data_IF_879341799281
#
_entry.id   IF_879341799281
#
_cell.length_a   1.000
_cell.length_b   1.000
_cell.length_c   1.000
_cell.angle_alpha   90.00
_cell.angle_beta   90.00
_cell.angle_gamma   90.00
#
_symmetry.space_group_name_H-M   'P 1'
#
loop_
_entity.id
_entity.type
_entity.pdbx_description
1 polymer ?
2 non-polymer ?
3 water ?
#
# COMPACT_ATOMS: atom_id res chain seq x y z
N UNK A 5 -13.50 -7.80 -18.18
CA UNK A 5 -14.39 -7.78 -17.00
C UNK A 5 -15.85 -7.90 -17.45
N UNK A 6 -16.58 -8.86 -16.92
CA UNK A 6 -18.03 -8.91 -17.18
C UNK A 6 -18.81 -7.96 -16.24
N UNK A 7 -18.52 -7.98 -14.97
CA UNK A 7 -19.17 -7.13 -14.00
C UNK A 7 -18.22 -6.05 -13.65
N UNK A 8 -18.73 -4.80 -13.67
CA UNK A 8 -17.90 -3.62 -13.49
C UNK A 8 -17.90 -3.22 -12.03
N UNK A 9 -16.82 -2.60 -11.59
CA UNK A 9 -16.67 -2.21 -10.21
C UNK A 9 -16.04 -0.85 -10.16
N UNK A 10 -16.38 -0.09 -9.11
CA UNK A 10 -15.78 1.21 -8.85
C UNK A 10 -15.34 1.24 -7.38
N UNK A 11 -14.34 2.04 -7.12
CA UNK A 11 -13.92 2.31 -5.72
C UNK A 11 -15.10 2.77 -4.85
N UNK A 12 -15.15 2.28 -3.63
CA UNK A 12 -16.13 2.64 -2.64
C UNK A 12 -15.99 4.06 -2.16
N UNK A 13 -14.76 4.52 -2.08
CA UNK A 13 -14.42 5.86 -1.58
C UNK A 13 -13.45 6.53 -2.55
N UNK A 14 -13.40 7.84 -2.53
CA UNK A 14 -12.49 8.63 -3.34
C UNK A 14 -12.61 8.29 -4.78
N UNK A 15 -13.83 8.02 -5.23
CA UNK A 15 -14.00 7.44 -6.55
C UNK A 15 -13.63 8.37 -7.70
N UNK A 16 -13.90 9.66 -7.59
CA UNK A 16 -13.80 10.52 -8.72
C UNK A 16 -12.63 11.52 -8.65
N UNK A 17 -11.64 11.22 -7.84
CA UNK A 17 -10.52 12.19 -7.67
C UNK A 17 -9.97 12.67 -9.01
N UNK A 18 -9.81 11.75 -9.95
CA UNK A 18 -9.16 12.03 -11.21
C UNK A 18 -10.17 12.44 -12.29
N UNK A 19 -11.39 12.69 -11.87
CA UNK A 19 -12.33 13.57 -12.63
C UNK A 19 -12.21 14.97 -12.11
N UNK A 20 -12.07 15.12 -10.78
CA UNK A 20 -11.98 16.42 -10.10
C UNK A 20 -10.68 17.10 -10.57
N UNK A 21 -9.60 16.32 -10.64
CA UNK A 21 -8.29 16.75 -11.10
C UNK A 21 -8.14 16.44 -12.59
N UNK A 22 -7.30 17.19 -13.28
CA UNK A 22 -7.17 17.11 -14.71
C UNK A 22 -5.85 16.57 -15.18
N UNK A 23 -5.64 16.56 -16.50
CA UNK A 23 -4.45 15.98 -17.08
C UNK A 23 -3.13 16.52 -16.44
N UNK A 24 -3.09 17.79 -16.07
CA UNK A 24 -1.90 18.38 -15.44
C UNK A 24 -1.47 17.49 -14.22
N UNK A 25 -2.46 16.94 -13.52
CA UNK A 25 -2.22 16.10 -12.32
C UNK A 25 -1.85 14.63 -12.61
N UNK A 26 -2.58 13.95 -13.52
CA UNK A 26 -2.46 12.48 -13.71
C UNK A 26 -1.91 12.00 -15.01
N UNK A 27 -1.68 12.92 -15.96
CA UNK A 27 -1.18 12.51 -17.25
C UNK A 27 0.35 12.52 -17.16
N UNK A 28 0.93 11.40 -16.81
CA UNK A 28 2.39 11.32 -16.70
C UNK A 28 3.08 11.08 -18.07
N UNK A 29 2.36 10.51 -19.03
CA UNK A 29 2.91 10.33 -20.40
C UNK A 29 3.43 11.62 -21.02
N UNK A 30 2.68 12.70 -20.85
CA UNK A 30 2.93 13.96 -21.52
C UNK A 30 3.65 14.93 -20.62
N UNK A 31 4.55 14.40 -19.81
CA UNK A 31 5.53 15.22 -19.07
C UNK A 31 6.90 15.08 -19.72
N UNK A 32 7.73 16.10 -19.50
CA UNK A 32 9.14 16.02 -19.87
C UNK A 32 9.88 16.16 -18.57
N UNK A 33 10.80 15.22 -18.33
CA UNK A 33 11.53 15.18 -17.07
C UNK A 33 12.76 16.09 -17.19
N UNK A 34 12.84 17.13 -16.34
CA UNK A 34 14.07 17.93 -16.27
C UNK A 34 15.09 17.27 -15.35
N UNK A 35 15.89 16.36 -15.90
CA UNK A 35 17.00 15.79 -15.18
C UNK A 35 18.11 16.86 -14.95
N UNK A 36 18.47 17.13 -13.71
CA UNK A 36 19.61 18.01 -13.43
C UNK A 36 20.93 17.18 -13.39
N UNK A 37 21.94 17.60 -14.15
CA UNK A 37 23.27 16.91 -14.07
C UNK A 37 23.93 17.22 -12.70
N UNK A 38 24.38 16.15 -12.02
CA UNK A 38 24.99 16.24 -10.72
C UNK A 38 26.50 16.48 -10.85
N UNK A 39 26.83 17.70 -11.19
CA UNK A 39 28.24 18.12 -11.25
C UNK A 39 28.77 18.52 -9.88
N UNK A 40 27.89 18.99 -8.99
CA UNK A 40 28.35 19.39 -7.66
C UNK A 40 27.34 19.35 -6.55
N UNK A 41 26.23 18.61 -6.75
CA UNK A 41 25.13 18.73 -5.79
C UNK A 41 25.07 17.63 -4.73
N UNK A 42 25.34 16.42 -5.14
CA UNK A 42 25.19 15.30 -4.18
C UNK A 42 26.44 14.33 -4.25
N UNK A 43 26.92 13.94 -3.08
CA UNK A 43 28.02 13.03 -2.98
C UNK A 43 27.43 11.67 -2.65
N UNK A 44 27.82 10.68 -3.42
CA UNK A 44 27.29 9.36 -3.27
C UNK A 44 28.22 8.69 -2.33
N UNK A 45 27.67 8.04 -1.32
CA UNK A 45 28.46 7.27 -0.37
C UNK A 45 28.19 5.79 -0.57
N UNK A 46 27.81 5.08 0.49
CA UNK A 46 27.76 3.62 0.42
C UNK A 46 26.38 3.07 0.08
N UNK A 47 26.34 1.85 -0.44
CA UNK A 47 25.11 1.24 -0.84
C UNK A 47 24.24 0.92 0.39
N UNK A 48 22.93 1.14 0.26
CA UNK A 48 21.97 0.78 1.33
C UNK A 48 20.90 -0.20 0.89
N UNK A 49 20.77 -0.40 -0.40
CA UNK A 49 19.84 -1.42 -0.87
C UNK A 49 19.78 -1.50 -2.36
N UNK A 50 19.11 -2.55 -2.81
CA UNK A 50 18.89 -2.76 -4.23
C UNK A 50 17.39 -2.82 -4.43
N UNK A 51 16.98 -2.40 -5.61
CA UNK A 51 15.60 -2.45 -5.97
C UNK A 51 15.49 -3.35 -7.15
N UNK A 52 14.27 -3.59 -7.58
CA UNK A 52 14.02 -4.30 -8.84
C UNK A 52 14.58 -3.62 -10.11
N UNK A 53 14.66 -2.28 -10.15
CA UNK A 53 15.15 -1.55 -11.32
C UNK A 53 16.20 -0.50 -10.94
N UNK A 54 16.80 -0.66 -9.77
CA UNK A 54 17.67 0.40 -9.22
C UNK A 54 18.69 -0.17 -8.25
N UNK A 55 19.72 0.63 -7.95
CA UNK A 55 20.65 0.39 -6.89
C UNK A 55 20.56 1.71 -6.06
N UNK A 56 20.44 1.59 -4.76
CA UNK A 56 20.21 2.70 -3.87
C UNK A 56 21.33 2.95 -2.90
N UNK A 57 21.74 4.22 -2.86
CA UNK A 57 22.89 4.61 -2.04
C UNK A 57 22.55 5.72 -1.10
N UNK A 58 23.16 5.71 0.08
CA UNK A 58 23.16 6.87 0.98
C UNK A 58 24.16 7.91 0.48
N UNK A 59 23.83 9.20 0.64
CA UNK A 59 24.77 10.21 0.28
C UNK A 59 24.48 11.51 1.00
N UNK A 60 25.03 12.61 0.48
CA UNK A 60 24.93 13.89 1.15
C UNK A 60 24.70 14.97 0.16
N UNK A 61 23.77 15.87 0.49
CA UNK A 61 23.50 17.02 -0.33
C UNK A 61 24.59 18.00 0.02
N UNK A 62 25.47 18.34 -0.92
CA UNK A 62 26.70 19.08 -0.58
C UNK A 62 26.41 20.51 -0.06
N UNK A 63 25.40 21.20 -0.55
CA UNK A 63 25.19 22.60 -0.13
C UNK A 63 24.68 22.72 1.29
N UNK A 64 23.83 21.78 1.74
CA UNK A 64 23.31 21.79 3.13
C UNK A 64 23.90 20.71 4.02
N UNK A 65 24.60 19.71 3.47
CA UNK A 65 25.11 18.57 4.26
C UNK A 65 24.02 17.58 4.77
N UNK A 66 22.81 17.74 4.24
CA UNK A 66 21.73 16.84 4.60
C UNK A 66 22.03 15.40 4.01
N UNK A 67 21.97 14.40 4.85
CA UNK A 67 21.95 13.03 4.44
C UNK A 67 20.72 12.70 3.56
N UNK A 68 20.92 12.06 2.41
CA UNK A 68 19.83 11.67 1.47
C UNK A 68 20.12 10.28 0.90
N UNK A 69 19.21 9.74 0.12
CA UNK A 69 19.49 8.59 -0.65
C UNK A 69 19.33 8.85 -2.12
N UNK A 70 20.10 8.10 -2.89
CA UNK A 70 20.15 8.25 -4.33
C UNK A 70 19.76 6.91 -4.91
N UNK A 71 18.64 6.88 -5.65
CA UNK A 71 18.17 5.68 -6.32
C UNK A 71 18.58 5.72 -7.80
N UNK A 72 19.63 4.97 -8.14
CA UNK A 72 20.20 4.98 -9.47
C UNK A 72 19.49 3.97 -10.32
N UNK A 73 18.84 4.47 -11.36
CA UNK A 73 17.89 3.70 -12.14
C UNK A 73 18.62 2.88 -13.21
N UNK A 74 18.38 1.57 -13.25
CA UNK A 74 18.98 0.68 -14.28
C UNK A 74 18.31 0.95 -15.63
N UNK A 75 19.08 0.84 -16.75
CA UNK A 75 18.62 1.53 -17.97
C UNK A 75 17.32 0.98 -18.63
N UNK A 76 16.20 1.72 -18.50
CA UNK A 76 14.95 1.46 -19.25
C UNK A 76 13.67 1.82 -18.46
N UNK A 77 12.52 1.28 -18.88
CA UNK A 77 11.20 1.59 -18.29
C UNK A 77 10.90 3.11 -18.24
N UNK A 78 11.19 3.82 -19.34
CA UNK A 78 11.09 5.31 -19.37
C UNK A 78 9.68 5.89 -18.98
N UNK A 79 8.63 5.27 -19.51
CA UNK A 79 7.29 5.72 -19.21
C UNK A 79 6.94 5.50 -17.74
N UNK A 80 7.39 4.38 -17.17
CA UNK A 80 7.13 4.02 -15.78
C UNK A 80 7.96 4.86 -14.80
N UNK A 81 9.17 5.24 -15.21
CA UNK A 81 9.91 6.28 -14.44
C UNK A 81 9.13 7.57 -14.38
N UNK A 82 8.56 7.99 -15.51
CA UNK A 82 7.78 9.21 -15.51
C UNK A 82 6.53 9.11 -14.59
N UNK A 83 5.99 7.92 -14.49
CA UNK A 83 4.83 7.69 -13.64
C UNK A 83 5.27 7.79 -12.16
N UNK A 84 6.33 7.09 -11.80
CA UNK A 84 6.84 7.16 -10.44
C UNK A 84 7.10 8.63 -10.02
N UNK A 85 7.76 9.36 -10.88
CA UNK A 85 7.99 10.80 -10.61
C UNK A 85 6.75 11.66 -10.48
N UNK A 86 5.78 11.48 -11.36
CA UNK A 86 4.56 12.29 -11.32
C UNK A 86 3.81 12.04 -10.00
N UNK A 87 3.80 10.78 -9.58
CA UNK A 87 3.10 10.37 -8.37
C UNK A 87 3.81 10.96 -7.15
N UNK A 88 5.14 10.76 -7.10
CA UNK A 88 5.91 11.30 -5.98
C UNK A 88 5.74 12.81 -5.85
N UNK A 89 5.80 13.53 -6.95
CA UNK A 89 5.75 14.98 -6.92
C UNK A 89 4.34 15.45 -6.62
N UNK A 90 3.35 14.71 -7.12
CA UNK A 90 1.94 14.99 -6.83
C UNK A 90 1.75 14.88 -5.26
N UNK A 91 2.21 13.79 -4.67
CA UNK A 91 2.08 13.58 -3.25
C UNK A 91 2.83 14.59 -2.35
N UNK A 92 4.01 15.00 -2.76
CA UNK A 92 4.76 15.95 -1.93
C UNK A 92 4.40 17.42 -2.14
N UNK A 93 3.89 17.78 -3.32
CA UNK A 93 3.62 19.19 -3.64
C UNK A 93 2.24 19.70 -3.36
N UNK A 94 1.34 18.81 -2.90
CA UNK A 94 -0.01 19.21 -2.54
C UNK A 94 0.07 20.23 -1.41
N UNK A 95 -0.40 21.45 -1.66
CA UNK A 95 -0.28 22.51 -0.65
C UNK A 95 -1.14 22.23 0.57
N UNK A 96 -2.38 21.75 0.31
CA UNK A 96 -3.32 21.47 1.34
C UNK A 96 -3.79 20.01 1.20
N UNK A 97 -3.08 19.09 1.85
CA UNK A 97 -3.45 17.69 1.68
C UNK A 97 -4.92 17.46 2.05
N UNK A 98 -5.67 16.72 1.20
CA UNK A 98 -7.07 16.55 1.52
C UNK A 98 -7.37 16.01 2.89
N UNK A 99 -6.50 15.13 3.40
CA UNK A 99 -6.69 14.50 4.66
C UNK A 99 -6.43 15.45 5.86
N UNK A 100 -5.94 16.66 5.61
CA UNK A 100 -5.85 17.70 6.67
C UNK A 100 -7.14 18.52 6.84
N UNK A 101 -8.10 18.34 5.93
CA UNK A 101 -9.32 19.17 5.97
C UNK A 101 -10.41 18.48 6.75
N UNK A 102 -11.43 19.25 7.17
CA UNK A 102 -12.52 18.57 7.87
C UNK A 102 -13.24 17.56 6.95
N UNK A 103 -13.63 16.43 7.54
CA UNK A 103 -14.19 15.28 6.89
C UNK A 103 -15.53 15.60 6.34
N UNK A 104 -15.79 15.20 5.10
CA UNK A 104 -17.14 15.36 4.52
C UNK A 104 -17.59 14.01 4.04
N UNK A 105 -18.44 13.36 4.83
CA UNK A 105 -18.93 12.04 4.55
C UNK A 105 -19.50 11.84 3.12
N UNK A 106 -20.28 12.80 2.61
CA UNK A 106 -20.86 12.65 1.25
C UNK A 106 -19.84 12.74 0.15
N UNK A 107 -18.67 13.31 0.45
CA UNK A 107 -17.58 13.42 -0.52
C UNK A 107 -16.59 12.30 -0.34
N UNK A 108 -16.82 11.46 0.67
CA UNK A 108 -15.95 10.35 0.99
C UNK A 108 -16.49 9.03 0.47
N UNK A 109 -17.72 8.65 0.91
CA UNK A 109 -18.41 7.47 0.36
C UNK A 109 -19.13 7.86 -0.93
N UNK A 110 -18.40 7.82 -2.03
CA UNK A 110 -18.80 8.38 -3.32
C UNK A 110 -19.40 7.35 -4.28
N UNK A 111 -19.20 6.08 -4.02
CA UNK A 111 -19.92 5.00 -4.72
C UNK A 111 -21.32 4.76 -4.09
N UNK A 112 -22.35 5.21 -4.80
CA UNK A 112 -23.71 5.17 -4.28
C UNK A 112 -24.54 4.00 -4.80
N UNK A 113 -23.94 2.91 -5.20
CA UNK A 113 -24.70 1.68 -5.34
C UNK A 113 -25.22 1.18 -3.98
N UNK A 114 -26.49 0.79 -3.96
CA UNK A 114 -27.07 0.20 -2.77
C UNK A 114 -26.27 -0.98 -2.20
N UNK A 115 -25.71 -1.81 -3.06
CA UNK A 115 -25.02 -3.00 -2.61
C UNK A 115 -23.74 -2.63 -1.84
N UNK A 116 -23.20 -1.46 -2.16
CA UNK A 116 -21.89 -1.01 -1.65
C UNK A 116 -22.02 -0.17 -0.39
N UNK A 117 -23.09 0.58 -0.27
CA UNK A 117 -23.40 1.27 0.96
C UNK A 117 -23.57 0.33 2.21
N UNK A 118 -23.95 -0.94 1.97
CA UNK A 118 -24.00 -1.96 3.02
C UNK A 118 -22.65 -2.21 3.66
N UNK A 119 -21.57 -1.82 2.99
CA UNK A 119 -20.22 -2.09 3.52
C UNK A 119 -19.72 -0.96 4.37
N UNK A 120 -20.49 0.11 4.51
CA UNK A 120 -20.13 1.21 5.36
C UNK A 120 -20.14 0.76 6.79
N UNK A 121 -19.02 0.95 7.49
CA UNK A 121 -18.95 0.39 8.83
C UNK A 121 -19.49 1.42 9.81
N UNK A 122 -19.98 0.94 10.98
CA UNK A 122 -20.49 1.85 12.02
C UNK A 122 -19.43 2.64 12.76
N UNK A 123 -18.15 2.42 12.44
CA UNK A 123 -17.10 3.18 13.05
C UNK A 123 -16.25 3.75 11.91
N UNK A 124 -15.52 4.79 12.20
CA UNK A 124 -14.69 5.49 11.19
C UNK A 124 -13.87 6.54 11.90
N UNK A 125 -12.61 6.69 11.50
CA UNK A 125 -11.79 7.73 12.03
C UNK A 125 -12.04 8.90 11.11
N UNK A 126 -12.79 9.88 11.59
CA UNK A 126 -13.23 11.02 10.76
C UNK A 126 -12.51 12.33 11.02
N UNK A 127 -11.35 12.28 11.64
CA UNK A 127 -10.60 13.46 11.96
C UNK A 127 -9.54 13.80 10.88
N UNK A 128 -9.09 15.06 10.85
CA UNK A 128 -7.92 15.40 10.04
C UNK A 128 -6.70 14.66 10.59
N UNK A 129 -5.71 14.43 9.73
CA UNK A 129 -4.50 13.80 10.16
C UNK A 129 -3.39 14.14 9.27
N UNK A 130 -2.16 13.78 9.69
CA UNK A 130 -0.97 14.10 8.95
C UNK A 130 -0.31 12.99 8.08
N UNK A 131 -1.14 12.11 7.54
CA UNK A 131 -0.64 10.99 6.73
C UNK A 131 0.23 11.40 5.55
N UNK A 132 0.02 12.59 5.03
CA UNK A 132 0.93 13.17 4.05
C UNK A 132 2.41 13.19 4.47
N UNK A 133 2.67 13.39 5.76
CA UNK A 133 4.03 13.41 6.30
C UNK A 133 4.66 12.02 6.32
N UNK A 134 3.88 10.99 6.04
CA UNK A 134 4.37 9.62 6.04
C UNK A 134 4.72 9.01 4.65
N UNK A 135 4.65 9.85 3.60
CA UNK A 135 5.02 9.46 2.25
C UNK A 135 6.47 9.97 2.11
N UNK A 136 7.34 9.11 1.64
CA UNK A 136 8.71 9.51 1.42
C UNK A 136 8.75 10.70 0.48
N UNK A 137 9.64 11.66 0.76
CA UNK A 137 9.75 12.83 -0.07
C UNK A 137 10.83 12.71 -1.13
N UNK A 138 10.46 13.02 -2.38
CA UNK A 138 11.43 13.14 -3.46
C UNK A 138 12.00 14.50 -3.46
N UNK A 139 13.30 14.62 -3.45
CA UNK A 139 13.97 15.93 -3.37
C UNK A 139 14.54 16.39 -4.72
N UNK A 140 14.90 15.46 -5.60
CA UNK A 140 15.49 15.87 -6.87
C UNK A 140 15.52 14.77 -7.85
N UNK A 141 15.81 15.10 -9.11
CA UNK A 141 15.81 14.22 -10.20
C UNK A 141 17.07 14.58 -10.99
N UNK A 142 18.00 13.65 -11.06
CA UNK A 142 19.39 13.97 -11.47
C UNK A 142 19.93 13.00 -12.50
N UNK A 143 21.04 13.37 -13.15
CA UNK A 143 21.79 12.40 -13.91
C UNK A 143 23.28 12.46 -13.50
N UNK A 144 23.92 11.30 -13.54
CA UNK A 144 25.35 11.19 -13.20
C UNK A 144 26.14 12.01 -14.25
N UNK A 145 27.06 12.88 -13.80
CA UNK A 145 27.70 13.79 -14.76
C UNK A 145 28.66 13.08 -15.72
N UNK A 146 29.05 11.85 -15.43
CA UNK A 146 29.93 11.02 -16.28
C UNK A 146 29.13 9.98 -17.07
N UNK A 147 28.43 9.11 -16.33
CA UNK A 147 27.61 7.99 -16.88
C UNK A 147 26.40 8.48 -17.64
N UNK A 148 25.88 9.60 -17.21
CA UNK A 148 24.54 10.08 -17.64
C UNK A 148 23.38 9.20 -17.13
N UNK A 149 23.67 8.22 -16.29
CA UNK A 149 22.62 7.41 -15.64
C UNK A 149 21.67 8.27 -14.78
N UNK A 150 20.33 8.10 -14.95
CA UNK A 150 19.41 8.93 -14.18
C UNK A 150 19.23 8.36 -12.82
N UNK A 151 18.86 9.21 -11.89
CA UNK A 151 18.61 8.81 -10.49
C UNK A 151 17.63 9.72 -9.82
N UNK A 152 16.96 9.18 -8.78
CA UNK A 152 16.03 9.98 -7.95
C UNK A 152 16.66 10.22 -6.60
N UNK A 153 16.54 11.43 -6.10
CA UNK A 153 17.07 11.78 -4.78
C UNK A 153 15.93 11.87 -3.77
N UNK A 154 16.05 11.14 -2.64
CA UNK A 154 15.03 11.11 -1.62
C UNK A 154 15.56 11.50 -0.27
N UNK A 155 14.63 11.89 0.57
CA UNK A 155 14.78 11.90 2.03
C UNK A 155 15.40 10.58 2.49
N UNK A 156 16.35 10.64 3.37
CA UNK A 156 16.94 9.43 4.03
C UNK A 156 16.14 9.04 5.27
N UNK A 157 15.85 7.73 5.41
CA UNK A 157 15.27 7.25 6.65
C UNK A 157 16.21 6.21 7.28
N UNK A 158 16.46 6.36 8.59
CA UNK A 158 17.39 5.44 9.32
C UNK A 158 16.67 4.15 9.73
N UNK A 159 16.51 3.27 8.76
CA UNK A 159 15.64 2.05 8.86
C UNK A 159 16.31 0.83 9.48
N UNK A 160 15.52 0.01 10.17
CA UNK A 160 15.94 -1.34 10.56
C UNK A 160 15.11 -2.33 9.75
N UNK A 161 15.76 -3.28 9.11
CA UNK A 161 15.06 -4.30 8.35
C UNK A 161 13.96 -4.93 9.19
N UNK A 162 12.77 -5.12 8.61
CA UNK A 162 11.62 -5.63 9.43
C UNK A 162 11.86 -6.96 10.14
N UNK A 163 12.69 -7.83 9.52
CA UNK A 163 13.00 -9.12 10.13
C UNK A 163 13.77 -8.97 11.40
N UNK A 164 14.39 -7.83 11.61
CA UNK A 164 15.13 -7.52 12.81
C UNK A 164 14.27 -6.69 13.74
N UNK A 165 13.57 -5.68 13.19
CA UNK A 165 12.77 -4.79 14.03
C UNK A 165 11.48 -5.39 14.55
N UNK A 166 10.66 -6.02 13.70
CA UNK A 166 9.30 -6.41 14.10
C UNK A 166 9.21 -7.31 15.33
N UNK A 167 10.08 -8.33 15.45
CA UNK A 167 10.02 -9.20 16.65
C UNK A 167 10.32 -8.42 17.94
N UNK A 168 10.92 -7.23 17.83
CA UNK A 168 11.08 -6.37 19.01
C UNK A 168 9.86 -5.59 19.47
N UNK A 169 8.89 -5.40 18.57
CA UNK A 169 7.82 -4.46 18.81
C UNK A 169 6.79 -4.99 19.72
N UNK A 170 6.32 -4.13 20.62
CA UNK A 170 5.24 -4.48 21.54
C UNK A 170 3.87 -4.41 20.81
N UNK A 171 2.83 -4.96 21.45
CA UNK A 171 1.46 -4.86 20.92
C UNK A 171 1.17 -3.38 20.61
N UNK A 172 1.38 -2.52 21.57
CA UNK A 172 1.08 -1.08 21.39
C UNK A 172 1.88 -0.42 20.26
N UNK A 173 3.14 -0.83 20.11
CA UNK A 173 3.98 -0.24 19.06
C UNK A 173 3.51 -0.69 17.69
N UNK A 174 3.08 -1.95 17.58
CA UNK A 174 2.50 -2.45 16.31
C UNK A 174 1.24 -1.63 15.99
N UNK A 175 0.42 -1.39 16.98
CA UNK A 175 -0.80 -0.61 16.77
C UNK A 175 -0.41 0.77 16.29
N UNK A 176 0.58 1.38 16.92
CA UNK A 176 1.03 2.73 16.58
C UNK A 176 1.50 2.80 15.11
N UNK A 177 2.37 1.88 14.73
CA UNK A 177 2.92 1.93 13.40
C UNK A 177 1.92 1.60 12.31
N UNK A 178 1.04 0.65 12.57
CA UNK A 178 0.07 0.30 11.59
C UNK A 178 -0.92 1.46 11.38
N UNK A 179 -1.19 2.22 12.42
CA UNK A 179 -2.05 3.40 12.30
C UNK A 179 -1.34 4.42 11.42
N UNK A 180 -0.03 4.56 11.60
CA UNK A 180 0.73 5.48 10.76
C UNK A 180 0.72 5.09 9.28
N UNK A 181 0.81 3.80 9.00
CA UNK A 181 0.74 3.31 7.65
C UNK A 181 -0.65 3.54 7.07
N UNK A 182 -1.70 3.42 7.88
CA UNK A 182 -3.04 3.71 7.40
C UNK A 182 -3.22 5.19 7.06
N UNK A 183 -2.66 6.07 7.87
CA UNK A 183 -2.71 7.45 7.54
C UNK A 183 -2.09 7.69 6.17
N UNK A 184 -0.92 7.10 5.92
CA UNK A 184 -0.28 7.26 4.62
C UNK A 184 -1.16 6.75 3.48
N UNK A 185 -1.80 5.61 3.65
CA UNK A 185 -2.67 5.05 2.64
C UNK A 185 -3.89 5.93 2.44
N UNK A 186 -4.46 6.40 3.54
CA UNK A 186 -5.66 7.27 3.41
C UNK A 186 -5.30 8.49 2.57
N UNK A 187 -4.14 9.09 2.83
CA UNK A 187 -3.73 10.23 2.08
C UNK A 187 -3.53 9.95 0.60
N UNK A 188 -2.76 8.92 0.30
CA UNK A 188 -2.49 8.64 -1.11
C UNK A 188 -3.76 8.28 -1.87
N UNK A 189 -4.66 7.57 -1.22
CA UNK A 189 -5.99 7.23 -1.80
C UNK A 189 -6.80 8.52 -1.99
N UNK A 190 -6.72 9.43 -1.04
CA UNK A 190 -7.42 10.77 -1.20
C UNK A 190 -6.91 11.58 -2.37
N UNK A 191 -5.70 11.28 -2.81
CA UNK A 191 -5.03 11.94 -3.93
C UNK A 191 -5.19 11.13 -5.19
N UNK A 192 -6.06 10.15 -5.16
CA UNK A 192 -6.40 9.36 -6.35
C UNK A 192 -5.30 8.36 -6.83
N UNK A 193 -4.53 7.84 -5.87
CA UNK A 193 -3.39 7.00 -6.21
C UNK A 193 -3.47 5.71 -5.45
N UNK A 194 -3.21 4.59 -6.12
CA UNK A 194 -3.05 3.31 -5.49
C UNK A 194 -1.56 3.00 -5.42
N UNK A 195 -1.07 2.59 -4.25
CA UNK A 195 0.38 2.21 -4.14
C UNK A 195 0.71 0.91 -4.89
N UNK A 196 -0.07 -0.13 -4.63
CA UNK A 196 -0.05 -1.42 -5.31
C UNK A 196 1.18 -2.31 -4.92
N UNK A 197 1.94 -1.93 -3.92
CA UNK A 197 3.09 -2.79 -3.52
C UNK A 197 3.35 -2.57 -2.05
N UNK A 198 2.29 -2.58 -1.23
CA UNK A 198 2.41 -2.36 0.19
C UNK A 198 2.95 -3.70 0.77
N UNK A 199 4.02 -3.58 1.53
CA UNK A 199 4.66 -4.70 2.21
C UNK A 199 5.77 -4.15 3.14
N UNK A 200 6.16 -4.94 4.13
CA UNK A 200 7.17 -4.52 5.08
C UNK A 200 8.42 -3.94 4.44
N UNK A 201 8.89 -4.53 3.33
CA UNK A 201 10.12 -4.05 2.72
C UNK A 201 9.97 -2.64 2.18
N UNK A 202 8.71 -2.20 1.95
CA UNK A 202 8.44 -0.86 1.42
C UNK A 202 7.98 0.14 2.47
N UNK A 203 8.12 -0.25 3.74
CA UNK A 203 7.76 0.61 4.86
C UNK A 203 9.02 0.84 5.69
N UNK A 204 9.54 2.05 5.62
CA UNK A 204 10.80 2.44 6.34
C UNK A 204 10.38 2.90 7.74
N UNK A 205 11.03 2.35 8.77
CA UNK A 205 10.74 2.78 10.17
C UNK A 205 12.03 3.06 10.89
N UNK A 206 12.09 4.26 11.46
CA UNK A 206 13.19 4.73 12.34
C UNK A 206 12.61 4.76 13.74
N UNK A 207 12.83 3.66 14.44
CA UNK A 207 12.09 3.37 15.61
C UNK A 207 12.28 4.42 16.76
N UNK A 208 13.52 4.84 16.95
CA UNK A 208 13.84 5.77 18.03
C UNK A 208 13.13 7.10 17.84
N UNK A 209 12.75 7.43 16.58
CA UNK A 209 12.01 8.64 16.29
C UNK A 209 10.52 8.43 16.02
N UNK A 210 10.03 7.22 16.22
CA UNK A 210 8.66 6.87 15.93
C UNK A 210 8.22 7.29 14.51
N UNK A 211 9.13 7.17 13.56
CA UNK A 211 9.01 7.73 12.19
C UNK A 211 8.78 6.58 11.21
N UNK A 212 7.72 6.69 10.40
CA UNK A 212 7.42 5.67 9.37
C UNK A 212 7.25 6.39 8.04
N UNK A 213 7.81 5.83 6.97
CA UNK A 213 7.69 6.35 5.64
C UNK A 213 7.38 5.22 4.66
N UNK A 214 6.36 5.43 3.84
CA UNK A 214 5.98 4.50 2.80
C UNK A 214 6.80 4.87 1.54
N UNK A 215 7.59 3.92 1.09
CA UNK A 215 8.49 4.10 -0.04
C UNK A 215 8.12 3.23 -1.22
N UNK A 216 8.96 3.25 -2.28
CA UNK A 216 8.81 2.45 -3.51
C UNK A 216 7.49 2.67 -4.22
N UNK A 217 7.45 3.81 -4.86
CA UNK A 217 6.28 4.27 -5.63
C UNK A 217 6.35 3.80 -7.12
N UNK A 218 7.25 2.82 -7.42
CA UNK A 218 7.49 2.33 -8.82
C UNK A 218 6.32 1.54 -9.42
N UNK A 219 5.43 0.99 -8.59
CA UNK A 219 4.24 0.35 -9.11
C UNK A 219 2.92 1.16 -8.91
N UNK A 220 3.01 2.30 -8.26
CA UNK A 220 1.83 3.11 -8.01
C UNK A 220 1.15 3.58 -9.29
N UNK A 221 -0.18 3.68 -9.25
CA UNK A 221 -0.91 4.19 -10.40
C UNK A 221 -2.07 5.08 -10.01
N UNK A 222 -2.50 5.92 -10.93
CA UNK A 222 -3.62 6.78 -10.74
C UNK A 222 -4.92 6.00 -10.88
N UNK A 223 -5.86 6.22 -9.97
CA UNK A 223 -7.16 5.55 -10.05
C UNK A 223 -8.15 6.30 -10.99
N UNK A 224 -8.59 5.63 -12.03
CA UNK A 224 -9.55 6.10 -12.99
C UNK A 224 -10.74 5.18 -13.00
N UNK A 225 -11.93 5.74 -12.97
CA UNK A 225 -13.18 4.91 -12.83
C UNK A 225 -13.35 3.95 -14.03
N UNK A 226 -13.56 2.69 -13.70
CA UNK A 226 -13.71 1.61 -14.68
C UNK A 226 -12.48 1.32 -15.57
N UNK A 227 -11.31 1.82 -15.18
CA UNK A 227 -10.08 1.46 -15.87
C UNK A 227 -9.65 0.01 -15.53
N UNK A 228 -9.20 -0.73 -16.55
CA UNK A 228 -8.74 -2.12 -16.35
C UNK A 228 -7.25 -2.08 -16.24
N UNK A 229 -6.75 -2.40 -15.05
CA UNK A 229 -5.30 -2.36 -14.78
C UNK A 229 -4.59 -3.70 -15.03
N UNK A 230 -3.30 -3.60 -15.29
CA UNK A 230 -2.41 -4.79 -15.27
C UNK A 230 -2.47 -5.46 -13.88
N UNK A 231 -2.61 -6.77 -13.82
CA UNK A 231 -2.57 -7.48 -12.57
C UNK A 231 -1.21 -7.98 -12.14
N UNK A 232 -0.21 -7.82 -13.00
CA UNK A 232 1.20 -8.19 -12.63
C UNK A 232 1.86 -7.07 -11.85
N UNK A 233 1.36 -6.88 -10.66
CA UNK A 233 1.81 -5.82 -9.80
C UNK A 233 1.88 -6.45 -8.41
N UNK A 234 2.23 -5.62 -7.43
CA UNK A 234 2.56 -6.08 -6.09
C UNK A 234 3.69 -7.13 -6.14
N UNK A 235 3.89 -7.79 -5.01
CA UNK A 235 4.76 -8.91 -4.88
C UNK A 235 3.93 -10.10 -4.41
N UNK A 236 4.27 -11.27 -4.93
CA UNK A 236 3.51 -12.50 -4.73
C UNK A 236 2.78 -12.64 -3.39
N UNK A 237 3.54 -12.61 -2.29
CA UNK A 237 2.95 -12.92 -1.02
C UNK A 237 1.91 -11.90 -0.59
N UNK A 238 1.89 -10.74 -1.25
CA UNK A 238 0.98 -9.68 -0.85
C UNK A 238 -0.07 -9.39 -1.90
N UNK A 239 -0.12 -10.20 -2.95
CA UNK A 239 -1.12 -9.98 -4.03
C UNK A 239 -2.49 -10.31 -3.55
N UNK A 240 -3.45 -9.38 -3.74
CA UNK A 240 -4.84 -9.72 -3.46
C UNK A 240 -5.47 -10.71 -4.44
N UNK A 241 -6.58 -11.32 -4.04
CA UNK A 241 -7.39 -12.20 -4.93
C UNK A 241 -7.65 -11.59 -6.31
N UNK A 242 -7.94 -10.29 -6.38
CA UNK A 242 -8.27 -9.65 -7.69
C UNK A 242 -7.10 -9.82 -8.66
N UNK A 243 -5.88 -9.78 -8.13
CA UNK A 243 -4.69 -9.89 -8.96
C UNK A 243 -4.53 -11.33 -9.45
N UNK A 244 -4.78 -12.25 -8.55
CA UNK A 244 -4.55 -13.65 -8.83
C UNK A 244 -5.60 -14.25 -9.79
N UNK A 245 -6.84 -13.75 -9.73
CA UNK A 245 -7.91 -14.25 -10.61
C UNK A 245 -8.08 -13.38 -11.87
N UNK A 246 -7.23 -12.36 -12.03
CA UNK A 246 -7.20 -11.47 -13.18
C UNK A 246 -8.46 -10.62 -13.28
N UNK A 247 -8.99 -10.16 -12.14
CA UNK A 247 -10.05 -9.09 -12.12
C UNK A 247 -9.36 -7.75 -12.20
N UNK A 248 -9.39 -7.14 -13.39
CA UNK A 248 -8.56 -6.00 -13.67
C UNK A 248 -9.12 -4.68 -13.19
N UNK A 249 -10.40 -4.63 -12.80
CA UNK A 249 -11.06 -3.35 -12.54
C UNK A 249 -11.04 -3.06 -11.05
N UNK A 250 -9.84 -3.09 -10.47
CA UNK A 250 -9.64 -3.00 -9.10
C UNK A 250 -9.36 -1.57 -8.68
N UNK A 251 -9.13 -1.37 -7.37
CA UNK A 251 -9.04 0.02 -6.86
C UNK A 251 -8.18 0.10 -5.61
N UNK A 252 -8.33 1.18 -4.86
CA UNK A 252 -7.49 1.38 -3.67
C UNK A 252 -7.53 0.26 -2.68
N UNK A 253 -8.60 -0.51 -2.72
CA UNK A 253 -8.78 -1.58 -1.77
C UNK A 253 -7.75 -2.70 -1.90
N UNK A 254 -7.08 -2.79 -3.04
CA UNK A 254 -5.93 -3.70 -3.18
C UNK A 254 -4.94 -3.46 -2.05
N UNK A 255 -4.69 -2.18 -1.75
CA UNK A 255 -3.73 -1.82 -0.70
C UNK A 255 -4.18 -2.27 0.66
N UNK A 256 -5.46 -2.33 0.89
CA UNK A 256 -5.97 -2.79 2.16
C UNK A 256 -5.82 -4.29 2.34
N UNK A 257 -5.89 -5.06 1.25
CA UNK A 257 -5.60 -6.50 1.31
C UNK A 257 -4.10 -6.65 1.71
N UNK A 258 -3.21 -5.93 1.03
CA UNK A 258 -1.81 -6.02 1.35
C UNK A 258 -1.50 -5.63 2.81
N UNK A 259 -2.12 -4.55 3.26
CA UNK A 259 -1.99 -4.11 4.63
C UNK A 259 -2.44 -5.19 5.62
N UNK A 260 -3.54 -5.83 5.29
CA UNK A 260 -4.10 -6.93 6.08
C UNK A 260 -3.15 -8.13 6.16
N UNK A 261 -2.45 -8.40 5.04
CA UNK A 261 -1.54 -9.55 5.01
C UNK A 261 -0.30 -9.24 5.80
N UNK A 262 0.10 -7.97 5.77
CA UNK A 262 1.23 -7.49 6.53
C UNK A 262 0.85 -7.58 7.99
N UNK A 263 -0.33 -7.07 8.33
CA UNK A 263 -0.81 -7.09 9.72
C UNK A 263 -0.87 -8.52 10.26
N UNK A 264 -1.42 -9.43 9.44
CA UNK A 264 -1.63 -10.80 9.87
C UNK A 264 -0.26 -11.48 10.18
N UNK A 265 0.74 -11.17 9.33
CA UNK A 265 2.09 -11.67 9.50
C UNK A 265 2.67 -11.22 10.82
N UNK A 266 2.50 -9.93 11.13
CA UNK A 266 3.04 -9.37 12.35
C UNK A 266 2.40 -9.93 13.59
N UNK A 267 1.09 -10.10 13.57
CA UNK A 267 0.30 -10.51 14.72
C UNK A 267 0.41 -12.01 15.00
N UNK A 268 0.48 -12.82 13.96
CA UNK A 268 0.54 -14.26 14.12
C UNK A 268 2.00 -14.77 14.05
N UNK A 269 2.96 -13.88 13.83
CA UNK A 269 4.37 -14.26 13.68
C UNK A 269 4.55 -15.39 12.69
N UNK A 270 3.97 -15.19 11.50
CA UNK A 270 4.07 -16.09 10.41
C UNK A 270 4.35 -15.26 9.17
N UNK A 271 5.59 -15.33 8.66
CA UNK A 271 6.10 -14.44 7.62
C UNK A 271 6.76 -15.25 6.54
N UNK A 272 6.27 -15.13 5.28
CA UNK A 272 4.99 -14.40 4.98
C UNK A 272 3.76 -15.20 5.43
N UNK A 273 2.61 -14.54 5.53
CA UNK A 273 1.40 -15.20 6.01
C UNK A 273 0.81 -16.20 5.01
N UNK A 274 0.72 -15.78 3.76
CA UNK A 274 0.29 -16.62 2.68
C UNK A 274 1.52 -16.91 1.80
N UNK A 275 2.11 -18.11 1.98
CA UNK A 275 3.40 -18.51 1.35
C UNK A 275 3.18 -19.44 0.16
N UNK A 276 2.83 -18.88 -0.99
CA UNK A 276 2.56 -19.71 -2.15
C UNK A 276 3.90 -20.04 -2.82
N UNK A 277 4.00 -21.20 -3.46
CA UNK A 277 5.25 -21.64 -4.11
C UNK A 277 5.36 -21.08 -5.48
N UNK A 278 4.20 -20.69 -6.03
CA UNK A 278 4.11 -20.00 -7.29
C UNK A 278 2.91 -19.09 -7.28
N UNK A 279 2.81 -18.24 -8.29
CA UNK A 279 1.66 -17.39 -8.46
C UNK A 279 0.37 -18.20 -8.28
N UNK A 280 0.28 -19.27 -9.03
CA UNK A 280 -0.87 -20.13 -9.00
C UNK A 280 -1.11 -20.70 -7.59
N UNK A 281 -0.03 -21.07 -6.91
CA UNK A 281 -0.20 -21.68 -5.57
C UNK A 281 -0.50 -20.63 -4.49
N UNK A 282 -0.18 -19.36 -4.77
CA UNK A 282 -0.50 -18.26 -3.83
C UNK A 282 -2.02 -18.19 -3.62
N UNK A 283 -2.78 -18.31 -4.71
CA UNK A 283 -4.25 -18.33 -4.60
C UNK A 283 -4.76 -19.52 -3.78
N UNK A 284 -4.28 -20.71 -4.14
CA UNK A 284 -4.57 -21.92 -3.35
C UNK A 284 -4.33 -21.74 -1.85
N UNK A 285 -3.19 -21.20 -1.47
CA UNK A 285 -2.91 -20.86 -0.07
C UNK A 285 -3.94 -19.90 0.59
N UNK A 286 -4.39 -18.90 -0.16
CA UNK A 286 -5.43 -18.00 0.37
C UNK A 286 -6.72 -18.75 0.58
N UNK A 287 -7.11 -19.55 -0.40
CA UNK A 287 -8.40 -20.24 -0.36
C UNK A 287 -8.40 -21.29 0.77
N UNK A 288 -7.25 -21.88 1.02
CA UNK A 288 -7.10 -22.86 2.11
C UNK A 288 -7.31 -22.22 3.46
N UNK A 289 -7.34 -20.88 3.55
CA UNK A 289 -7.65 -20.19 4.79
C UNK A 289 -9.04 -19.61 4.78
N UNK A 290 -9.35 -18.83 3.75
CA UNK A 290 -10.67 -18.12 3.65
C UNK A 290 -11.82 -19.04 3.24
N UNK A 291 -11.48 -20.18 2.66
CA UNK A 291 -12.49 -21.23 2.35
C UNK A 291 -13.01 -21.13 0.95
N UNK A 292 -13.54 -22.25 0.45
CA UNK A 292 -13.92 -22.34 -0.94
C UNK A 292 -15.32 -21.72 -1.16
N UNK A 293 -16.18 -21.74 -0.14
CA UNK A 293 -17.56 -21.28 -0.30
C UNK A 293 -17.60 -19.80 -0.61
N UNK A 294 -16.85 -19.05 0.16
CA UNK A 294 -16.82 -17.62 -0.07
C UNK A 294 -16.03 -17.29 -1.31
N UNK A 295 -15.08 -18.13 -1.68
CA UNK A 295 -14.36 -17.96 -2.92
C UNK A 295 -15.29 -18.09 -4.12
N UNK A 296 -16.16 -19.08 -4.08
CA UNK A 296 -17.08 -19.30 -5.19
C UNK A 296 -18.10 -18.21 -5.24
N UNK A 297 -18.55 -17.73 -4.09
CA UNK A 297 -19.49 -16.59 -4.06
C UNK A 297 -18.87 -15.34 -4.74
N UNK A 298 -17.57 -15.17 -4.55
CA UNK A 298 -16.85 -14.02 -5.10
C UNK A 298 -16.77 -14.07 -6.61
N UNK A 299 -16.33 -15.20 -7.16
CA UNK A 299 -16.30 -15.42 -8.58
C UNK A 299 -17.65 -15.15 -9.28
N UNK A 300 -18.71 -15.57 -8.63
CA UNK A 300 -20.04 -15.41 -9.18
C UNK A 300 -20.52 -13.93 -9.16
N UNK A 301 -20.18 -13.18 -8.12
CA UNK A 301 -20.59 -11.78 -8.00
C UNK A 301 -20.04 -11.00 -9.14
N UNK A 302 -18.77 -11.28 -9.49
CA UNK A 302 -18.10 -10.61 -10.57
C UNK A 302 -18.10 -11.36 -11.89
N UNK A 303 -18.74 -12.55 -11.94
CA UNK A 303 -18.69 -13.40 -13.17
C UNK A 303 -17.27 -13.53 -13.72
N UNK A 304 -16.39 -13.89 -12.81
CA UNK A 304 -15.03 -14.17 -13.08
C UNK A 304 -14.86 -15.61 -13.57
N UNK A 305 -14.14 -15.72 -14.66
CA UNK A 305 -13.66 -17.00 -15.14
C UNK A 305 -12.15 -17.03 -14.88
N UNK A 306 -11.67 -18.09 -14.25
CA UNK A 306 -10.26 -18.14 -13.78
C UNK A 306 -9.27 -18.16 -14.94
N UNK A 307 -8.08 -17.57 -14.76
CA UNK A 307 -7.11 -17.64 -15.82
C UNK A 307 -6.82 -19.10 -16.26
N UNK A 308 -6.22 -19.23 -17.45
CA UNK A 308 -5.83 -20.52 -18.08
C UNK A 308 -5.05 -21.48 -17.18
N UNK A 309 -4.29 -20.93 -16.22
CA UNK A 309 -3.41 -21.70 -15.37
C UNK A 309 -4.13 -22.51 -14.31
N UNK A 310 -5.39 -22.19 -14.01
CA UNK A 310 -6.07 -22.83 -12.87
C UNK A 310 -6.92 -24.06 -13.21
N UNK A 311 -7.15 -24.92 -12.19
CA UNK A 311 -7.92 -26.15 -12.37
C UNK A 311 -9.13 -26.22 -11.43
N UNK A 312 -8.96 -26.87 -10.28
CA UNK A 312 -10.05 -27.02 -9.31
C UNK A 312 -10.98 -25.79 -9.32
N UNK A 313 -11.12 -24.94 -8.32
CA UNK A 313 -10.49 -25.05 -7.00
C UNK A 313 -11.15 -26.16 -6.18
N UNK A 314 -10.35 -26.87 -5.36
CA UNK A 314 -10.86 -27.93 -4.45
C UNK A 314 -11.74 -27.36 -3.34
N UNK A 315 -12.26 -28.25 -2.49
CA UNK A 315 -13.13 -27.86 -1.44
C UNK A 315 -12.36 -27.76 -0.14
N UNK A 316 -12.21 -26.53 0.39
CA UNK A 316 -11.58 -26.30 1.70
C UNK A 316 -12.52 -25.58 2.61
N UNK A 317 -12.63 -26.07 3.82
CA UNK A 317 -13.46 -25.45 4.82
C UNK A 317 -12.63 -24.30 5.35
N UNK A 318 -13.29 -23.16 5.63
CA UNK A 318 -12.61 -21.99 6.16
C UNK A 318 -11.84 -22.39 7.42
N UNK A 319 -10.57 -21.98 7.51
CA UNK A 319 -9.80 -22.06 8.72
C UNK A 319 -9.97 -20.82 9.58
N UNK A 320 -10.59 -20.93 10.77
CA UNK A 320 -10.83 -19.73 11.54
C UNK A 320 -9.51 -19.12 12.00
N UNK A 321 -9.54 -17.83 12.24
CA UNK A 321 -8.31 -17.12 12.56
C UNK A 321 -7.66 -17.61 13.86
N UNK A 322 -8.51 -17.96 14.82
CA UNK A 322 -8.11 -18.48 16.14
C UNK A 322 -7.12 -19.62 15.98
N UNK A 323 -7.29 -20.42 14.92
CA UNK A 323 -6.35 -21.52 14.62
C UNK A 323 -4.88 -21.13 14.49
N UNK A 324 -4.59 -19.85 14.23
CA UNK A 324 -3.23 -19.44 14.06
C UNK A 324 -2.57 -18.96 15.35
N UNK A 325 -3.34 -18.86 16.42
CA UNK A 325 -2.84 -18.46 17.72
C UNK A 325 -2.02 -19.62 18.32
N UNK A 326 -0.87 -19.28 18.86
CA UNK A 326 0.06 -20.20 19.53
C UNK A 326 0.75 -19.44 20.64
N UNK A 327 1.55 -20.14 21.44
CA UNK A 327 2.12 -19.50 22.61
C UNK A 327 3.03 -18.35 22.30
N UNK A 328 3.71 -18.46 21.15
CA UNK A 328 4.66 -17.46 20.75
C UNK A 328 4.01 -16.15 20.35
N UNK A 329 2.76 -16.22 19.87
CA UNK A 329 2.14 -14.97 19.35
C UNK A 329 0.92 -14.52 20.12
N UNK A 330 0.56 -15.24 21.17
CA UNK A 330 -0.64 -14.91 21.85
C UNK A 330 -0.69 -13.53 22.51
N UNK A 331 0.48 -12.93 22.84
CA UNK A 331 0.55 -11.62 23.36
C UNK A 331 0.15 -10.52 22.32
N UNK A 332 0.11 -10.89 21.03
CA UNK A 332 -0.31 -9.99 19.96
C UNK A 332 -1.68 -10.41 19.42
N UNK A 333 -1.95 -11.71 19.48
CA UNK A 333 -3.11 -12.27 18.80
C UNK A 333 -4.28 -12.63 19.70
N UNK A 334 -4.12 -12.55 21.03
CA UNK A 334 -5.12 -13.07 21.96
C UNK A 334 -6.23 -12.13 22.44
N UNK A 335 -6.70 -11.26 21.54
CA UNK A 335 -7.81 -10.35 21.87
C UNK A 335 -8.75 -10.39 20.67
N UNK A 336 -9.99 -10.10 20.91
CA UNK A 336 -11.02 -10.22 19.92
C UNK A 336 -10.94 -9.11 18.87
N UNK A 337 -10.37 -7.99 19.27
CA UNK A 337 -10.32 -6.86 18.43
C UNK A 337 -9.41 -7.10 17.20
N UNK A 338 -8.24 -7.68 17.40
CA UNK A 338 -7.28 -7.84 16.32
C UNK A 338 -7.85 -8.87 15.34
N UNK A 339 -8.53 -9.91 15.86
CA UNK A 339 -9.13 -10.91 15.04
C UNK A 339 -10.16 -10.31 14.11
N UNK A 340 -11.01 -9.46 14.66
CA UNK A 340 -12.06 -8.83 13.90
C UNK A 340 -11.46 -7.89 12.84
N UNK A 341 -10.41 -7.17 13.22
CA UNK A 341 -9.78 -6.21 12.27
C UNK A 341 -9.18 -6.96 11.07
N UNK A 342 -8.43 -8.04 11.32
CA UNK A 342 -7.89 -8.88 10.29
C UNK A 342 -8.99 -9.46 9.40
N UNK A 343 -10.02 -10.01 10.02
CA UNK A 343 -11.11 -10.63 9.27
C UNK A 343 -11.79 -9.62 8.32
N UNK A 344 -11.84 -8.36 8.73
CA UNK A 344 -12.48 -7.29 7.92
C UNK A 344 -11.57 -6.70 6.83
N UNK A 345 -10.31 -7.08 6.84
CA UNK A 345 -9.36 -6.68 5.81
C UNK A 345 -9.15 -7.77 4.79
N UNK A 346 -9.06 -9.03 5.26
CA UNK A 346 -8.75 -10.09 4.37
C UNK A 346 -10.02 -10.76 3.85
N UNK A 347 -10.63 -10.10 2.86
CA UNK A 347 -11.88 -10.57 2.27
C UNK A 347 -11.61 -10.69 0.78
N UNK A 348 -12.19 -11.74 0.19
CA UNK A 348 -12.02 -11.90 -1.22
C UNK A 348 -12.49 -10.69 -1.98
N UNK A 349 -13.71 -10.34 -1.69
CA UNK A 349 -14.37 -9.24 -2.35
C UNK A 349 -13.76 -7.91 -1.91
N UNK A 350 -13.08 -7.26 -2.83
CA UNK A 350 -12.47 -5.96 -2.54
C UNK A 350 -13.39 -4.88 -2.05
N UNK A 351 -14.66 -4.91 -2.51
CA UNK A 351 -15.63 -3.96 -1.99
C UNK A 351 -15.96 -4.15 -0.51
N UNK A 352 -15.81 -5.36 -0.04
CA UNK A 352 -16.12 -5.74 1.32
C UNK A 352 -15.09 -5.25 2.33
N UNK A 353 -13.84 -5.09 1.91
CA UNK A 353 -12.77 -4.71 2.80
C UNK A 353 -12.99 -3.33 3.46
N UNK A 354 -12.54 -3.19 4.72
CA UNK A 354 -12.39 -1.86 5.35
C UNK A 354 -11.63 -0.92 4.45
N UNK A 355 -12.04 0.36 4.41
CA UNK A 355 -11.24 1.42 3.86
C UNK A 355 -10.23 1.82 4.95
N UNK A 356 -9.22 2.62 4.57
CA UNK A 356 -8.23 3.07 5.52
C UNK A 356 -8.85 3.81 6.70
N UNK A 357 -9.78 4.77 6.43
CA UNK A 357 -10.47 5.48 7.51
C UNK A 357 -11.32 4.61 8.37
N UNK A 358 -11.98 3.63 7.78
CA UNK A 358 -12.73 2.64 8.56
C UNK A 358 -11.83 1.88 9.50
N UNK A 359 -10.74 1.33 8.93
CA UNK A 359 -9.81 0.59 9.70
C UNK A 359 -9.24 1.44 10.84
N UNK A 360 -8.94 2.71 10.59
CA UNK A 360 -8.42 3.61 11.61
C UNK A 360 -9.42 3.85 12.74
N UNK A 361 -10.70 3.74 12.45
CA UNK A 361 -11.76 3.88 13.51
C UNK A 361 -12.01 2.59 14.27
N UNK A 362 -11.34 1.52 13.90
CA UNK A 362 -11.62 0.23 14.50
C UNK A 362 -11.22 0.20 15.98
N UNK A 363 -11.96 -0.58 16.79
CA UNK A 363 -11.59 -0.72 18.23
C UNK A 363 -10.14 -1.09 18.58
N UNK A 364 -9.50 -1.87 17.73
CA UNK A 364 -8.12 -2.22 17.95
C UNK A 364 -7.20 -0.99 18.04
N UNK A 365 -7.58 0.12 17.35
CA UNK A 365 -6.83 1.35 17.38
C UNK A 365 -7.22 2.36 18.44
N UNK A 366 -8.17 2.02 19.27
CA UNK A 366 -8.65 2.93 20.35
C UNK A 366 -7.49 3.42 21.21
N UNK A 367 -6.52 2.52 21.58
CA UNK A 367 -5.43 3.07 22.44
C UNK A 367 -4.55 4.09 21.74
N UNK A 368 -4.55 4.08 20.42
CA UNK A 368 -3.71 5.07 19.68
C UNK A 368 -4.49 6.38 19.55
N UNK A 369 -5.76 6.25 19.19
CA UNK A 369 -6.65 7.39 19.08
C UNK A 369 -6.74 8.20 20.40
N UNK A 370 -6.77 7.50 21.51
CA UNK A 370 -6.90 8.16 22.85
C UNK A 370 -5.70 9.06 23.11
N UNK A 371 -4.57 8.78 22.47
CA UNK A 371 -3.34 9.57 22.72
C UNK A 371 -3.16 10.75 21.80
N UNK A 372 -4.05 10.94 20.82
CA UNK A 372 -3.78 11.98 19.81
C UNK A 372 -3.94 13.41 20.36
N UNK A 373 -5.09 13.73 20.95
CA UNK A 373 -5.40 15.13 21.36
C UNK A 373 -5.12 15.34 22.84
#
# INVERSE_FOLDING_TARGET
GHMKCRVWSEARVYTNINKQRTEEYWDYENTVIDWSTNTKDYEIENKVGRGKYSEVFQGVKLDSKVKIVIKMLKPVKKKKIKREIKILTDLSNEKVPPTTLPFQKDQYYTNQKEDVLKFIRPYIFDQPHNGHANIIHLFDIIKDPISKTPALVFEYVDNVDFRILYPKLTDLEIRFYMFELLKALDYCHSMGIMHRDVKPHNVMIDHKNKKLRLIDWGLAEFYHVNMEYNVRVASRFFKGPELLVDYRMYDYSLDLWSFGTMLASMIFKREPFFHGTSNTDQLVKIVKVLGTSDFEKYLLKYEITLPREFYDMDQYIRKPWHRFINDGNKHLSGNDEIIDLIDNLLRYDHQERLTAKEAMGHPWFAPIREQIEK
#
